data_IF_770635239035
#
_entry.id   IF_770635239035
#
_cell.length_a   1.000
_cell.length_b   1.000
_cell.length_c   1.000
_cell.angle_alpha   90.00
_cell.angle_beta   90.00
_cell.angle_gamma   90.00
#
_symmetry.space_group_name_H-M   'P 1'
#
loop_
_entity.id
_entity.type
_entity.pdbx_description
1 polymer ?
#
# COMPACT_ATOMS: atom_id res chain seq x y z
N UNK A 1 -24.84 -39.03 17.93
CA UNK A 1 -23.25 -38.86 18.17
C UNK A 1 -22.82 -38.27 16.62
N UNK A 2 -23.01 -36.90 16.62
CA UNK A 2 -22.52 -36.49 15.13
C UNK A 2 -21.31 -35.32 15.72
N UNK A 3 -20.00 -36.03 15.49
CA UNK A 3 -18.85 -34.94 15.13
C UNK A 3 -18.89 -34.11 14.70
N UNK A 4 -18.97 -32.78 14.51
CA UNK A 4 -18.68 -31.69 13.43
C UNK A 4 -17.36 -32.04 13.47
N UNK A 5 -17.21 -31.92 11.71
CA UNK A 5 -15.80 -31.86 11.45
C UNK A 5 -15.43 -30.26 11.29
N UNK A 6 -14.43 -29.56 12.34
CA UNK A 6 -13.77 -28.91 12.08
C UNK A 6 -13.21 -28.29 10.59
N UNK A 7 -13.70 -27.90 9.69
CA UNK A 7 -12.82 -28.11 8.37
C UNK A 7 -11.88 -26.31 8.77
N UNK A 8 -10.12 -27.38 8.62
CA UNK A 8 -9.31 -26.95 8.62
C UNK A 8 -8.84 -25.92 7.74
N UNK A 9 -8.98 -25.03 8.19
CA UNK A 9 -8.63 -23.18 6.76
C UNK A 9 -7.36 -22.96 6.76
N UNK A 10 -6.71 -24.08 6.78
CA UNK A 10 -4.87 -23.65 6.88
C UNK A 10 -4.21 -24.39 5.56
N UNK A 11 -5.18 -24.61 4.49
CA UNK A 11 -4.71 -25.17 3.33
C UNK A 11 -4.86 -24.65 2.05
N UNK A 12 -5.03 -23.64 2.25
CA UNK A 12 -5.18 -22.75 0.51
C UNK A 12 -4.47 -21.47 0.46
N UNK A 13 -3.14 -20.97 1.12
CA UNK A 13 -2.04 -19.58 0.79
C UNK A 13 -1.28 -19.76 -0.28
N UNK A 14 -1.24 -21.09 -0.56
CA UNK A 14 -0.59 -21.48 -2.14
C UNK A 14 -0.86 -20.79 -3.03
N UNK A 15 -0.04 -20.39 -4.06
CA UNK A 15 -0.38 -18.80 -5.15
C UNK A 15 -1.96 -18.66 -5.15
N UNK A 16 -2.73 -17.91 -4.47
CA UNK A 16 -3.70 -17.73 -4.51
C UNK A 16 -3.20 -15.69 -4.94
N UNK A 17 -3.94 -15.49 -6.26
CA UNK A 17 -3.60 -13.88 -6.52
C UNK A 17 -5.00 -12.91 -5.95
N UNK A 18 -4.20 -11.97 -4.83
CA UNK A 18 -5.39 -11.53 -4.04
C UNK A 18 -5.96 -10.31 -5.05
N UNK A 19 -7.11 -10.74 -4.29
CA UNK A 19 -8.40 -9.95 -4.76
C UNK A 19 -8.99 -8.94 -4.27
N UNK A 20 -8.88 -7.85 -4.14
CA UNK A 20 -9.77 -6.74 -3.29
C UNK A 20 -10.93 -5.95 -3.55
N UNK A 21 -11.88 -5.99 -2.81
CA UNK A 21 -13.05 -5.76 -3.18
C UNK A 21 -13.05 -4.79 -1.78
N UNK A 22 -13.98 -3.89 -2.11
CA UNK A 22 -14.44 -2.49 -1.47
C UNK A 22 -16.07 -2.04 -2.18
N UNK A 23 -17.15 -2.29 -0.61
CA UNK A 23 -18.21 -1.94 -1.37
C UNK A 23 -19.25 -1.16 -0.24
N UNK A 24 -19.42 0.23 -0.65
CA UNK A 24 -20.24 1.08 0.45
C UNK A 24 -19.18 1.28 1.16
N UNK A 25 -18.17 1.73 1.20
CA UNK A 25 -17.51 1.82 2.70
C UNK A 25 -17.60 3.50 2.54
N UNK A 26 -17.96 3.76 3.92
CA UNK A 26 -17.87 4.92 4.51
C UNK A 26 -17.16 4.95 5.83
N UNK A 27 -16.66 6.54 6.26
CA UNK A 27 -15.82 6.71 7.57
C UNK A 27 -16.45 7.92 8.03
N UNK A 28 -16.88 8.28 9.27
CA UNK A 28 -17.02 9.34 9.66
C UNK A 28 -16.27 9.30 11.31
N UNK A 29 -15.68 10.47 11.43
CA UNK A 29 -15.28 11.07 12.53
C UNK A 29 -16.34 11.92 13.18
N UNK A 30 -16.82 11.40 14.47
CA UNK A 30 -18.22 12.22 14.93
C UNK A 30 -19.28 12.70 13.99
N UNK A 31 -19.35 14.00 13.51
CA UNK A 31 -20.68 14.06 12.37
C UNK A 31 -19.54 14.75 11.28
N UNK A 32 -18.38 14.46 11.00
CA UNK A 32 -17.93 14.59 9.47
C UNK A 32 -17.60 13.37 9.19
N UNK A 33 -18.16 13.28 7.56
CA UNK A 33 -18.04 12.41 6.92
C UNK A 33 -16.39 12.25 5.83
N UNK A 34 -15.35 11.54 6.40
CA UNK A 34 -14.29 11.69 5.93
C UNK A 34 -14.67 10.60 4.39
N UNK A 35 -15.12 9.63 4.26
CA UNK A 35 -15.63 8.85 3.03
C UNK A 35 -17.35 8.19 3.19
N UNK A 36 -17.37 8.34 1.88
CA UNK A 36 -19.18 8.20 1.61
C UNK A 36 -19.58 7.30 0.23
N UNK A 37 -19.31 5.96 0.76
CA UNK A 37 -20.29 4.85 -0.40
C UNK A 37 -18.79 4.29 -1.57
N UNK A 38 -18.30 4.47 -0.86
CA UNK A 38 -16.44 4.26 -1.70
C UNK A 38 -17.23 2.77 -2.02
N UNK A 39 -17.12 2.65 -3.84
CA UNK A 39 -17.14 0.95 -4.15
C UNK A 39 -16.25 0.81 -5.40
N UNK A 40 -14.90 0.03 -5.12
CA UNK A 40 -13.89 -0.33 -5.97
C UNK A 40 -13.79 -1.73 -5.75
N UNK A 41 -13.43 -2.63 -7.24
CA UNK A 41 -13.01 -3.58 -7.23
C UNK A 41 -11.44 -4.10 -7.58
N UNK A 42 -11.10 -4.20 -7.15
CA UNK A 42 -8.93 -4.84 -7.61
C UNK A 42 -9.09 -5.39 -8.08
N UNK A 43 -8.50 -6.21 -9.45
CA UNK A 43 -7.93 -7.71 -9.44
C UNK A 43 -6.65 -7.66 -9.74
N UNK A 44 -6.05 -8.72 -9.28
CA UNK A 44 -4.86 -9.18 -8.75
C UNK A 44 -3.61 -8.53 -9.88
N UNK A 45 -2.82 -7.79 -9.76
CA UNK A 45 -1.43 -7.41 -10.52
C UNK A 45 -2.10 -6.03 -10.53
N UNK A 46 -3.29 -5.14 -10.29
CA UNK A 46 -3.37 -3.77 -10.90
C UNK A 46 -2.12 -2.85 -9.58
N UNK A 47 -2.05 -2.02 -10.48
CA UNK A 47 -0.96 -0.68 -9.31
C UNK A 47 -2.11 0.35 -9.55
N UNK A 48 -2.77 0.87 -8.44
CA UNK A 48 -3.76 1.77 -8.43
C UNK A 48 -3.05 3.27 -8.23
N UNK A 49 -3.22 3.73 -9.06
CA UNK A 49 -3.09 5.69 -8.89
C UNK A 49 -4.13 6.06 -7.73
N UNK A 50 -4.03 6.53 -6.54
CA UNK A 50 -5.12 6.84 -5.43
C UNK A 50 -5.07 8.30 -5.58
N UNK A 51 -5.41 9.40 -6.66
CA UNK A 51 -5.32 11.06 -6.19
C UNK A 51 -6.35 11.77 -5.71
N UNK A 52 -6.57 12.67 -5.63
CA UNK A 52 -7.48 14.06 -5.26
C UNK A 52 -6.53 14.90 -3.99
N UNK A 53 -7.20 16.00 -3.70
CA UNK A 53 -7.17 17.16 -3.37
C UNK A 53 -6.88 16.33 -1.63
N UNK A 54 -5.98 17.72 -1.06
CA UNK A 54 -5.69 16.88 0.13
C UNK A 54 -7.01 17.40 1.11
N UNK A 55 -7.16 16.84 2.07
CA UNK A 55 -8.34 16.27 2.34
C UNK A 55 -9.61 15.26 1.94
N UNK A 56 -9.36 15.04 0.58
CA UNK A 56 -10.35 14.21 0.44
C UNK A 56 -10.54 12.77 0.99
N UNK A 57 -9.66 12.20 1.62
CA UNK A 57 -9.84 11.25 2.35
C UNK A 57 -8.51 9.85 2.14
N UNK A 58 -7.60 10.41 1.01
CA UNK A 58 -6.81 9.13 0.79
C UNK A 58 -6.32 8.29 1.63
N UNK A 59 -5.68 9.01 3.00
CA UNK A 59 -5.28 8.49 3.82
C UNK A 59 -5.94 7.87 4.63
N UNK A 60 -7.34 8.14 4.74
CA UNK A 60 -8.48 7.76 5.47
C UNK A 60 -8.65 6.02 4.61
N UNK A 61 -8.66 5.86 3.09
CA UNK A 61 -9.12 4.52 2.68
C UNK A 61 -8.23 4.23 3.02
N UNK A 62 -6.54 4.40 2.84
CA UNK A 62 -5.53 3.66 3.07
C UNK A 62 -5.59 2.79 4.56
N UNK A 63 -5.69 3.64 5.09
CA UNK A 63 -5.79 3.00 6.73
C UNK A 63 -7.11 1.90 7.08
N UNK A 64 -7.99 2.20 6.42
CA UNK A 64 -9.32 1.37 6.03
C UNK A 64 -9.10 -0.19 5.51
N UNK A 65 -8.16 -0.07 4.26
CA UNK A 65 -8.05 -1.12 3.73
C UNK A 65 -6.78 -1.66 4.35
N UNK A 66 -6.12 -1.09 5.13
CA UNK A 66 -5.08 -1.64 5.87
C UNK A 66 -5.12 -2.58 7.39
N UNK A 67 -6.44 -1.97 7.62
CA UNK A 67 -7.38 -3.11 8.77
C UNK A 67 -6.94 -1.41 10.00
N UNK A 68 -6.64 -0.53 9.98
CA UNK A 68 -6.03 0.48 11.04
C UNK A 68 -7.12 0.95 11.84
N UNK A 69 -7.97 1.03 10.88
CA UNK A 69 -9.26 1.74 11.53
C UNK A 69 -10.85 1.00 11.46
N UNK A 70 -11.53 1.02 11.86
CA UNK A 70 -12.89 0.52 11.23
C UNK A 70 -13.71 1.23 10.40
N UNK A 71 -14.41 0.56 9.82
CA UNK A 71 -15.45 1.78 9.00
C UNK A 71 -16.53 1.77 9.50
N UNK A 72 -17.37 3.00 9.46
CA UNK A 72 -18.82 2.89 9.93
C UNK A 72 -19.78 2.26 8.91
N UNK A 73 -19.56 2.26 8.14
CA UNK A 73 -20.43 1.28 7.29
C UNK A 73 -19.86 0.71 5.78
N UNK A 74 -20.23 -0.28 5.60
CA UNK A 74 -19.70 -0.99 4.26
C UNK A 74 -18.66 -2.13 4.90
N UNK A 75 -18.44 -2.49 3.66
CA UNK A 75 -17.35 -3.59 3.83
C UNK A 75 -15.88 -3.72 2.99
N UNK A 76 -15.05 -4.34 3.29
CA UNK A 76 -14.38 -4.57 2.46
C UNK A 76 -13.37 -6.08 2.34
N UNK A 77 -13.09 -6.85 1.49
CA UNK A 77 -13.19 -8.33 1.66
C UNK A 77 -11.36 -8.53 0.61
N UNK A 78 -10.82 -9.08 1.09
CA UNK A 78 -9.62 -9.76 0.62
C UNK A 78 -10.25 -11.23 -0.18
N UNK A 79 -10.49 -11.42 -1.51
CA UNK A 79 -10.86 -12.93 -1.74
C UNK A 79 -11.96 -12.91 -1.13
N UNK A 80 -13.10 -12.63 -1.09
CA UNK A 80 -14.28 -12.55 0.00
C UNK A 80 -14.38 -13.01 1.03
N UNK A 81 -13.25 -12.60 1.67
CA UNK A 81 -13.36 -12.45 3.37
C UNK A 81 -12.96 -11.15 3.90
N UNK A 82 -13.89 -10.78 4.53
CA UNK A 82 -14.47 -9.27 5.57
C UNK A 82 -12.84 -9.01 6.33
N UNK A 83 -12.10 -8.18 6.08
CA UNK A 83 -10.77 -8.13 6.31
C UNK A 83 -11.19 -7.32 7.79
N UNK A 84 -12.49 -7.11 8.82
CA UNK A 84 -12.80 -6.48 9.79
C UNK A 84 -12.50 -7.86 10.41
N UNK A 85 -12.88 -9.47 10.32
CA UNK A 85 -13.44 -10.64 10.51
C UNK A 85 -12.01 -11.43 10.25
N UNK A 86 -11.08 -10.90 9.55
CA UNK A 86 -9.67 -11.70 9.27
C UNK A 86 -8.58 -12.00 9.98
N UNK A 87 -8.31 -13.21 9.67
CA UNK A 87 -7.43 -13.63 10.77
C UNK A 87 -5.77 -13.20 10.51
N UNK A 88 -5.51 -13.59 11.96
CA UNK A 88 -3.91 -12.73 11.24
C UNK A 88 -2.99 -12.86 10.24
N UNK A 89 -3.13 -14.13 10.05
CA UNK A 89 -2.69 -15.10 8.41
C UNK A 89 -3.47 -14.19 7.58
N UNK A 90 -4.61 -13.35 7.01
CA UNK A 90 -4.82 -12.60 6.33
C UNK A 90 -4.59 -11.14 6.24
N UNK A 91 -4.60 -10.48 7.72
CA UNK A 91 -4.01 -9.14 7.79
C UNK A 91 -2.47 -9.26 7.58
N UNK A 92 -1.57 -10.31 7.66
CA UNK A 92 -0.45 -10.51 7.48
C UNK A 92 0.02 -10.06 5.62
N UNK A 93 -1.02 -10.52 4.69
CA UNK A 93 -0.88 -10.57 2.99
C UNK A 93 -0.98 -8.56 2.91
N UNK A 94 -1.38 -7.92 3.59
CA UNK A 94 -1.33 -6.57 3.75
C UNK A 94 -0.62 -5.66 4.06
N UNK A 95 0.10 -5.15 3.24
CA UNK A 95 1.25 -3.93 3.78
C UNK A 95 1.10 -2.63 3.60
N UNK A 96 1.66 -1.41 4.80
CA UNK A 96 1.31 -0.28 4.52
C UNK A 96 2.58 0.77 4.63
N UNK A 97 3.63 1.26 3.79
CA UNK A 97 4.42 2.40 3.74
C UNK A 97 3.24 3.68 3.98
N UNK A 98 3.82 4.53 4.90
CA UNK A 98 3.24 5.58 5.41
C UNK A 98 4.51 6.88 5.58
N UNK A 99 4.30 8.01 5.97
CA UNK A 99 5.58 8.88 6.22
C UNK A 99 5.61 8.57 7.76
N UNK A 100 4.46 8.15 8.63
CA UNK A 100 5.01 7.46 9.55
C UNK A 100 5.30 6.11 9.72
N UNK A 101 6.80 6.11 9.73
CA UNK A 101 7.74 4.91 9.46
C UNK A 101 7.30 4.00 10.92
N UNK A 102 6.52 2.65 10.38
CA UNK A 102 6.19 1.89 11.36
C UNK A 102 7.93 1.11 11.72
N UNK A 103 8.73 1.76 11.61
CA UNK A 103 10.23 1.26 11.99
C UNK A 103 10.75 0.92 13.61
N UNK A 104 11.20 0.23 14.29
CA UNK A 104 11.77 0.34 15.39
C UNK A 104 12.64 1.54 15.64
N UNK A 105 12.66 2.25 16.37
CA UNK A 105 13.94 3.10 16.24
C UNK A 105 15.07 2.83 17.07
N UNK A 106 14.46 2.10 17.99
CA UNK A 106 15.88 1.18 19.04
C UNK A 106 16.43 0.36 18.48
N UNK A 107 16.25 -0.66 17.77
CA UNK A 107 17.03 -1.62 16.82
C UNK A 107 18.04 -1.00 15.95
N UNK A 108 18.58 -2.35 15.42
CA UNK A 108 19.45 -1.53 14.17
C UNK A 108 18.75 -1.63 13.32
N UNK A 109 19.45 -1.74 11.64
CA UNK A 109 19.00 -1.20 10.74
C UNK A 109 18.69 -3.11 10.44
N UNK A 110 19.43 -3.83 10.76
CA UNK A 110 18.87 -5.55 10.22
C UNK A 110 18.44 -6.06 11.60
N UNK A 111 18.53 -5.92 12.73
CA UNK A 111 17.34 -6.20 13.77
C UNK A 111 16.26 -6.09 13.66
N UNK A 112 15.92 -4.98 12.77
CA UNK A 112 14.35 -4.16 12.64
C UNK A 112 14.08 -5.26 11.08
N UNK A 113 14.72 -5.78 10.36
CA UNK A 113 14.12 -6.81 8.96
C UNK A 113 14.29 -8.43 10.05
N UNK A 114 14.78 -8.61 11.05
CA UNK A 114 15.08 -9.84 11.74
C UNK A 114 13.62 -9.96 12.51
N UNK A 115 13.15 -9.34 13.20
CA UNK A 115 11.82 -8.36 13.72
C UNK A 115 10.86 -8.73 12.78
N UNK A 116 11.00 -8.00 11.64
CA UNK A 116 9.95 -8.25 11.12
C UNK A 116 9.15 -9.36 10.25
N UNK A 117 10.39 -10.10 9.58
CA UNK A 117 10.75 -11.38 9.13
C UNK A 117 9.69 -12.09 10.50
N UNK A 118 10.33 -12.62 11.30
CA UNK A 118 10.12 -13.22 12.48
C UNK A 118 9.00 -13.09 12.23
N UNK A 119 7.85 -12.18 12.87
CA UNK A 119 6.69 -11.44 12.90
C UNK A 119 5.87 -12.47 12.00
N UNK A 120 6.17 -11.98 10.54
CA UNK A 120 5.34 -12.60 9.32
C UNK A 120 5.79 -13.96 9.60
N UNK A 121 6.57 -15.10 10.51
CA UNK A 121 6.64 -16.23 10.35
C UNK A 121 7.88 -16.62 9.11
N UNK A 122 8.16 -15.60 8.81
CA UNK A 122 9.11 -16.04 7.26
C UNK A 122 10.45 -16.16 8.34
N UNK A 123 11.15 -17.62 8.08
CA UNK A 123 12.23 -17.84 8.56
C UNK A 123 13.33 -17.53 6.95
N UNK A 124 13.84 -16.62 6.94
CA UNK A 124 15.03 -16.24 6.50
C UNK A 124 16.57 -16.37 6.44
N UNK A 125 17.39 -17.09 5.79
CA UNK A 125 18.86 -16.59 6.54
C UNK A 125 19.75 -15.17 6.62
N UNK A 126 20.42 -14.99 6.62
CA UNK A 126 21.57 -14.18 6.86
C UNK A 126 21.30 -13.41 5.36
N UNK A 127 22.15 -14.44 4.50
CA UNK A 127 22.10 -13.96 3.00
C UNK A 127 20.74 -13.23 2.81
N UNK A 128 20.07 -13.67 2.70
CA UNK A 128 18.52 -13.32 2.25
C UNK A 128 18.58 -11.41 2.50
N UNK A 129 18.47 -11.42 4.04
CA UNK A 129 18.60 -9.88 5.05
C UNK A 129 20.11 -9.11 3.99
N UNK A 130 21.15 -10.02 3.81
CA UNK A 130 21.96 -8.83 3.32
C UNK A 130 22.00 -8.28 2.08
N UNK A 131 21.06 -9.73 1.32
CA UNK A 131 20.81 -9.33 -0.12
C UNK A 131 19.90 -7.78 -0.23
N UNK A 132 18.78 -7.86 0.46
CA UNK A 132 17.88 -6.87 0.77
C UNK A 132 18.36 -5.41 1.02
N UNK A 133 19.19 -5.30 2.53
CA UNK A 133 20.13 -4.65 2.44
C UNK A 133 20.88 -4.14 1.48
N UNK A 134 21.42 -4.53 0.78
CA UNK A 134 22.61 -4.39 -0.69
C UNK A 134 21.45 -3.97 -1.69
N UNK A 135 20.57 -4.38 -1.83
CA UNK A 135 19.89 -3.86 -2.78
C UNK A 135 18.87 -2.37 -2.79
N UNK A 136 18.94 -2.02 -1.46
CA UNK A 136 18.63 -0.73 -1.19
C UNK A 136 19.61 0.36 -0.91
N UNK A 137 21.06 -0.64 -0.88
CA UNK A 137 22.30 0.27 -0.56
C UNK A 137 22.40 0.62 1.23
N UNK A 138 21.80 -0.21 1.80
CA UNK A 138 21.72 -0.16 3.38
C UNK A 138 22.68 -1.04 4.10
N UNK A 139 23.17 -2.12 3.51
CA UNK A 139 24.22 -3.21 4.14
C UNK A 139 25.46 -2.51 4.68
N UNK A 140 26.31 -1.66 4.26
CA UNK A 140 27.47 -0.71 4.87
C UNK A 140 26.96 -0.29 6.72
N UNK A 141 25.45 -0.18 6.48
CA UNK A 141 24.80 0.58 7.70
C UNK A 141 23.86 -0.65 8.57
N UNK A 142 24.36 -2.03 8.39
CA UNK A 142 22.95 -2.95 9.17
C UNK A 142 23.22 -2.62 10.45
N UNK A 143 24.17 -2.78 10.74
CA UNK A 143 24.58 -2.45 12.53
C UNK A 143 24.03 -0.90 13.18
N UNK A 144 23.86 -0.03 12.41
CA UNK A 144 23.30 1.04 12.83
C UNK A 144 21.75 0.93 13.40
N UNK A 145 21.75 1.86 14.53
CA UNK A 145 20.98 2.13 15.05
C UNK A 145 19.47 3.42 14.15
N UNK A 146 17.81 2.52 13.79
CA UNK A 146 17.45 3.00 12.94
C UNK A 146 16.91 4.28 13.31
N UNK A 147 17.18 4.75 14.52
CA UNK A 147 16.83 6.25 14.68
C UNK A 147 18.40 7.29 14.41
N UNK A 148 19.31 7.05 13.98
CA UNK A 148 20.39 7.48 13.41
C UNK A 148 20.25 8.01 12.31
N UNK A 149 19.16 7.47 11.18
CA UNK A 149 19.04 7.26 9.69
C UNK A 149 18.30 8.39 9.43
N UNK A 150 18.72 8.89 8.44
CA UNK A 150 17.54 9.75 7.78
C UNK A 150 16.67 9.54 7.50
N UNK A 151 15.23 10.24 6.75
CA UNK A 151 14.20 9.59 6.47
C UNK A 151 14.06 8.97 5.05
N UNK A 152 15.11 9.40 4.17
CA UNK A 152 14.90 8.39 3.00
C UNK A 152 15.57 7.21 3.23
N UNK A 153 16.58 7.12 4.14
CA UNK A 153 17.38 5.74 4.41
C UNK A 153 16.49 5.10 5.63
N UNK A 154 15.17 5.30 5.75
CA UNK A 154 14.23 4.91 6.57
C UNK A 154 13.21 4.26 5.66
N UNK A 155 12.96 5.30 4.45
CA UNK A 155 12.39 4.64 3.92
C UNK A 155 12.60 3.72 3.02
N UNK A 156 14.10 3.61 2.65
CA UNK A 156 15.25 2.66 2.16
C UNK A 156 14.59 1.60 2.47
N UNK A 157 14.70 1.43 3.59
CA UNK A 157 14.73 0.33 4.79
C UNK A 157 13.59 -0.41 4.85
N UNK A 158 12.41 0.80 4.78
CA UNK A 158 10.85 0.12 4.47
C UNK A 158 10.60 -0.59 3.10
N UNK A 159 11.44 0.16 2.29
CA UNK A 159 11.30 -0.96 1.02
C UNK A 159 12.11 -2.49 0.94
N UNK A 160 13.17 -2.32 1.59
CA UNK A 160 14.21 -3.84 1.93
C UNK A 160 13.09 -4.82 2.79
N UNK A 161 12.64 -4.46 3.46
CA UNK A 161 11.41 -5.14 4.48
C UNK A 161 9.98 -5.52 4.15
N UNK A 162 9.82 -4.62 3.03
CA UNK A 162 8.72 -5.03 1.81
C UNK A 162 8.54 -6.12 1.30
N UNK A 163 9.67 -6.31 0.65
CA UNK A 163 10.84 -6.92 -0.37
C UNK A 163 10.59 -8.38 -0.20
N UNK A 164 11.14 -8.22 1.51
CA UNK A 164 11.19 -9.52 2.16
C UNK A 164 9.86 -10.03 2.85
N UNK A 165 8.92 -9.36 2.82
CA UNK A 165 7.55 -9.65 3.64
C UNK A 165 6.71 -9.82 2.32
N UNK A 166 7.15 -9.03 1.20
CA UNK A 166 6.19 -9.84 0.13
C UNK A 166 4.36 -10.01 0.45
N UNK A 167 4.16 -8.62 0.78
CA UNK A 167 2.37 -8.71 0.97
C UNK A 167 1.41 -8.59 -0.15
N UNK A 168 0.76 -9.08 -0.21
CA UNK A 168 -0.28 -9.42 -1.35
C UNK A 168 -1.08 -8.26 -1.91
N UNK A 169 -1.23 -7.35 -0.90
CA UNK A 169 -1.73 -5.85 -0.96
C UNK A 169 -0.89 -4.51 -0.46
N UNK A 170 -0.18 -3.91 -1.05
CA UNK A 170 0.79 -2.86 -0.49
C UNK A 170 0.02 -1.55 -0.90
N UNK A 171 0.28 -0.61 0.42
CA UNK A 171 -0.79 0.46 0.19
C UNK A 171 0.98 1.23 0.42
N UNK A 172 0.45 2.43 0.47
CA UNK A 172 1.38 3.64 0.35
C UNK A 172 0.74 4.96 0.07
N UNK A 173 1.03 5.49 1.30
CA UNK A 173 0.79 7.13 1.80
C UNK A 173 1.70 8.13 1.35
N UNK A 174 1.73 8.80 0.17
CA UNK A 174 2.78 9.86 -0.03
C UNK A 174 4.18 9.39 -0.09
N UNK A 175 4.70 8.43 -0.96
CA UNK A 175 6.39 7.84 -0.09
C UNK A 175 7.30 8.28 -1.07
N UNK A 176 7.02 9.50 -2.28
CA UNK A 176 8.16 9.87 -2.74
C UNK A 176 8.70 11.13 -1.79
N UNK A 177 7.95 11.92 -0.65
CA UNK A 177 8.09 13.29 -0.12
C UNK A 177 9.58 13.09 0.53
N UNK A 178 9.71 12.10 0.74
CA UNK A 178 11.45 12.00 1.39
C UNK A 178 12.41 10.86 0.97
N UNK A 179 12.40 11.05 -0.58
CA UNK A 179 13.34 10.22 -1.44
C UNK A 179 13.80 10.69 -1.95
N UNK A 180 15.57 10.76 -2.47
CA UNK A 180 16.01 11.33 -3.51
C UNK A 180 15.71 10.67 -4.76
N UNK A 181 16.11 11.33 -5.92
CA UNK A 181 15.83 10.18 -7.24
C UNK A 181 16.04 9.00 -7.47
N UNK A 182 17.35 8.61 -6.52
CA UNK A 182 17.76 6.85 -6.38
C UNK A 182 16.99 6.46 -6.08
N UNK A 183 16.35 6.74 -4.76
CA UNK A 183 15.22 6.53 -3.57
C UNK A 183 14.33 6.06 -4.59
N UNK A 184 14.02 7.06 -5.53
CA UNK A 184 12.50 6.71 -6.13
C UNK A 184 12.32 6.12 -7.21
N UNK A 185 13.83 6.06 -8.11
CA UNK A 185 13.57 4.38 -9.06
C UNK A 185 13.45 3.42 -7.91
N UNK A 186 14.32 3.30 -7.37
CA UNK A 186 14.52 1.87 -6.25
C UNK A 186 12.92 1.69 -5.70
N UNK A 187 12.17 2.55 -5.45
CA UNK A 187 11.03 2.31 -5.21
C UNK A 187 10.06 1.83 -6.33
N UNK A 188 10.13 2.70 -7.49
CA UNK A 188 9.39 2.26 -8.38
C UNK A 188 9.67 0.54 -9.53
N UNK A 189 10.98 0.64 -9.54
CA UNK A 189 11.33 -0.56 -9.54
C UNK A 189 10.96 -1.69 -8.87
N UNK A 190 10.54 -1.57 -8.14
CA UNK A 190 10.28 -2.31 -6.04
C UNK A 190 8.62 -2.53 -6.90
N UNK A 191 7.87 -1.16 -7.15
CA UNK A 191 6.69 -1.48 -7.11
C UNK A 191 6.03 -2.25 -8.48
N UNK A 192 6.74 -2.28 -9.51
CA UNK A 192 6.49 -2.80 -11.12
C UNK A 192 6.61 -4.13 -10.59
N UNK A 193 7.98 -4.53 -10.45
CA UNK A 193 8.07 -6.05 -9.44
C UNK A 193 7.04 -6.66 -8.87
N UNK A 194 6.60 -5.80 -8.04
CA UNK A 194 5.65 -6.45 -6.92
C UNK A 194 4.62 -6.55 -7.73
N UNK A 195 3.90 -5.81 -8.53
CA UNK A 195 2.89 -5.81 -8.87
C UNK A 195 2.91 -7.14 -10.07
N UNK A 196 4.21 -7.39 -11.09
CA UNK A 196 4.22 -8.06 -12.22
C UNK A 196 4.20 -9.71 -11.11
N UNK A 197 4.67 -9.92 -10.13
CA UNK A 197 4.46 -11.21 -9.01
C UNK A 197 2.63 -11.05 -9.54
N UNK A 198 1.72 -10.51 -9.75
CA UNK A 198 -0.01 -10.61 -9.46
C UNK A 198 -0.03 -9.91 -8.15
N UNK A 199 0.90 -8.94 -7.49
CA UNK A 199 0.68 -8.44 -6.07
C UNK A 199 -0.48 -6.86 -5.99
N UNK A 200 -1.30 -6.24 -5.81
CA UNK A 200 -1.80 -4.99 -5.92
C UNK A 200 -0.86 -4.00 -4.87
N UNK A 201 -1.02 -3.08 -5.85
CA UNK A 201 -0.02 -1.74 -5.20
C UNK A 201 -1.12 -0.74 -5.38
N UNK A 202 -1.76 0.14 -4.07
CA UNK A 202 -2.71 1.23 -3.85
C UNK A 202 -1.64 2.47 -3.69
N UNK A 203 -1.36 3.48 -4.76
CA UNK A 203 -0.69 4.71 -3.85
C UNK A 203 -1.23 5.97 -3.95
N UNK A 204 -1.63 6.69 -2.96
CA UNK A 204 -1.77 8.18 -2.95
C UNK A 204 -0.34 8.58 -2.82
N UNK A 205 -0.75 9.85 -3.91
CA UNK A 205 0.54 10.92 -4.33
C UNK A 205 0.19 11.85 -4.75
N UNK A 206 0.55 13.10 -4.39
CA UNK A 206 0.51 14.29 -5.48
C UNK A 206 1.16 14.42 -6.33
N UNK A 207 2.29 13.81 -6.89
CA UNK A 207 3.02 13.60 -7.96
C UNK A 207 2.61 12.81 -9.21
N UNK A 208 1.29 13.61 -9.61
CA UNK A 208 0.26 12.65 -10.69
C UNK A 208 1.18 12.02 -11.83
N UNK A 209 1.88 13.10 -12.40
CA UNK A 209 2.43 12.54 -13.63
C UNK A 209 3.60 11.13 -13.61
N UNK A 210 4.15 11.59 -12.33
CA UNK A 210 4.82 10.12 -11.78
C UNK A 210 3.91 9.02 -12.16
N UNK A 211 3.30 8.83 -11.14
CA UNK A 211 2.32 7.75 -10.57
C UNK A 211 1.43 7.05 -11.89
N UNK A 212 0.70 8.33 -12.52
CA UNK A 212 0.46 8.00 -13.82
C UNK A 212 1.42 6.84 -14.80
N UNK A 213 2.49 7.24 -14.87
CA UNK A 213 3.67 6.60 -15.81
C UNK A 213 3.63 4.80 -15.51
N UNK A 214 3.13 4.86 -14.55
CA UNK A 214 3.04 3.46 -13.75
C UNK A 214 2.28 2.62 -13.29
N UNK A 215 1.20 3.36 -13.12
CA UNK A 215 -0.35 2.64 -12.98
C UNK A 215 -1.06 2.01 -13.93
N UNK A 216 -1.93 0.95 -13.43
CA UNK A 216 -2.61 0.61 -14.45
C UNK A 216 -4.14 0.98 -14.48
N UNK A 217 -4.04 1.78 -13.47
CA UNK A 217 -5.82 2.11 -13.29
C UNK A 217 -5.64 3.67 -12.42
N UNK A 218 -6.57 4.57 -12.43
CA UNK A 218 -6.00 5.86 -11.43
C UNK A 218 -7.95 5.77 -11.24
N UNK A 219 -7.65 6.29 -10.18
CA UNK A 219 -8.71 6.89 -8.94
C UNK A 219 -8.75 7.93 -8.40
N UNK A 220 -9.96 9.19 -8.47
CA UNK A 220 -10.08 10.21 -8.22
C UNK A 220 -10.99 9.75 -6.90
N UNK A 221 -10.39 10.36 -5.82
CA UNK A 221 -11.38 10.57 -4.82
C UNK A 221 -11.58 12.73 -4.26
N UNK A 222 -12.61 13.04 -4.24
CA UNK A 222 -12.45 13.80 -3.66
C UNK A 222 -13.84 14.61 -3.03
N UNK A 223 -13.99 15.12 -1.75
CA UNK A 223 -14.47 15.26 -0.61
C UNK A 223 -15.52 13.79 -0.21
N UNK A 224 -14.58 12.26 0.11
CA UNK A 224 -15.10 11.30 0.04
C UNK A 224 -15.37 10.40 -0.39
N UNK A 225 -15.46 11.10 -2.08
CA UNK A 225 -16.27 10.22 -3.07
C UNK A 225 -15.03 9.63 -3.83
N UNK A 226 -15.50 8.45 -4.55
CA UNK A 226 -15.05 8.43 -6.07
C UNK A 226 -15.61 8.71 -7.44
N UNK A 227 -14.92 9.92 -7.90
CA UNK A 227 -15.28 10.70 -8.91
C UNK A 227 -14.82 10.07 -10.23
N UNK A 228 -13.89 9.18 -10.22
CA UNK A 228 -13.10 8.63 -11.03
C UNK A 228 -12.79 7.36 -11.11
N UNK A 229 -12.84 6.30 -11.74
CA UNK A 229 -12.14 4.85 -11.62
C UNK A 229 -12.18 4.46 -12.60
N UNK A 230 -11.04 4.58 -13.54
CA UNK A 230 -10.94 3.94 -14.72
C UNK A 230 -9.67 2.93 -15.18
N UNK A 231 -9.72 2.29 -15.81
CA UNK A 231 -8.01 1.91 -16.07
C UNK A 231 -7.54 2.56 -16.81
N UNK A 232 -5.75 1.95 -17.41
CA UNK A 232 -5.37 2.68 -18.19
C UNK A 232 -5.34 2.95 -19.21
N UNK A 233 -6.34 4.06 -20.04
CA UNK A 233 -5.91 4.54 -21.01
C UNK A 233 -5.11 5.25 -22.05
N UNK A 234 -4.60 5.09 -22.94
CA UNK A 234 -3.83 5.97 -23.30
C UNK A 234 -3.62 6.73 -24.50
N UNK A 235 -4.24 7.96 -24.33
CA UNK A 235 -3.35 9.10 -23.70
C UNK A 235 -4.31 9.26 -22.69
N UNK A 236 -4.03 9.86 -21.36
CA UNK A 236 -5.02 9.91 -20.62
C UNK A 236 -6.24 11.00 -20.28
N UNK A 237 -7.03 11.23 -21.49
CA UNK A 237 -7.61 12.16 -22.01
C UNK A 237 -9.24 12.66 -20.74
N UNK A 238 -9.60 11.11 -20.99
CA UNK A 238 -10.39 11.12 -19.70
C UNK A 238 -9.82 11.90 -18.37
N UNK A 239 -9.34 11.09 -17.66
CA UNK A 239 -8.31 11.50 -16.45
C UNK A 239 -7.76 13.02 -16.41
N UNK A 240 -7.42 13.61 -17.26
CA UNK A 240 -6.72 14.95 -17.52
C UNK A 240 -8.23 15.42 -17.42
N UNK A 241 -9.43 15.63 -18.11
CA UNK A 241 -10.46 16.56 -17.85
C UNK A 241 -11.12 16.38 -16.72
N UNK A 242 -11.10 15.04 -15.80
CA UNK A 242 -11.84 14.41 -14.32
C UNK A 242 -10.93 15.47 -13.60
N UNK A 243 -9.56 15.19 -13.95
CA UNK A 243 -8.86 16.26 -12.35
C UNK A 243 -8.79 17.42 -12.76
N UNK A 244 -8.87 17.74 -13.84
CA UNK A 244 -8.62 19.24 -14.50
C UNK A 244 -9.71 19.85 -13.20
N UNK A 245 -11.03 19.76 -12.96
CA UNK A 245 -11.65 20.22 -12.43
C UNK A 245 -11.51 20.27 -10.78
N UNK A 246 -10.38 19.68 -10.17
CA UNK A 246 -10.34 20.14 -9.27
C UNK A 246 -8.64 20.74 -8.87
N UNK A 247 -8.30 21.19 -9.76
CA UNK A 247 -7.05 21.58 -9.99
C UNK A 247 -7.23 22.90 -9.44
N UNK A 248 -6.97 24.12 -8.37
CA UNK A 248 -7.01 25.48 -8.49
C UNK A 248 -6.89 25.97 -9.66
N UNK A 249 -7.58 27.27 -10.23
CA UNK A 249 -7.32 27.88 -11.47
C UNK A 249 -5.48 28.22 -11.50
N UNK A 250 -4.91 28.02 -12.63
CA UNK A 250 -3.80 28.29 -12.93
C UNK A 250 -2.49 27.10 -12.70
N UNK A 251 -2.69 26.32 -12.31
CA UNK A 251 -1.88 24.90 -11.61
C UNK A 251 -1.97 23.81 -12.58
N UNK A 252 -0.97 23.44 -13.21
CA UNK A 252 -0.94 22.04 -14.47
C UNK A 252 -0.50 21.18 -13.43
N UNK A 253 -1.10 19.83 -13.60
CA UNK A 253 -0.79 18.42 -13.21
C UNK A 253 0.77 18.42 -13.86
N UNK A 254 1.08 19.09 -14.65
CA UNK A 254 2.50 18.93 -15.34
C UNK A 254 3.64 19.14 -14.73
N UNK A 255 3.71 19.63 -13.55
CA UNK A 255 5.11 20.35 -12.87
C UNK A 255 5.38 19.11 -12.09
#
# INVERSE_FOLDING_TARGET
MHISESRDTSRTLGNCTLHLTVRQLAKAYGLLWALRDISLDVPPGEFVALLGPNGAGKSTLLKLLAGLIHATRGEIAINGIDIAKASTALRSTVGLLSPAEHLYDNLTVRENLIFFTSLYKKKLGAAALDAALDGVGLKPRSEEIVSALSSGMKCRLSIAKWELLEPGLLLLDEPYGVLDGSGVNLLEDFLIAHCRKGNIVIMASHHVARVLNLCTRAVILHQGKLTFNEPRQQPWDSFTRAFGEFLPHGESWTS
#
